data_IF_887140443159
#
_entry.id   IF_887140443159
#
_cell.length_a   1.000
_cell.length_b   1.000
_cell.length_c   1.000
_cell.angle_alpha   90.00
_cell.angle_beta   90.00
_cell.angle_gamma   90.00
#
_symmetry.space_group_name_H-M   'P 1'
#
loop_
_entity.id
_entity.type
_entity.pdbx_description
1 polymer ?
#
# COMPACT_ATOMS: atom_id res chain seq x y z
N UNK A 1 -29.11 24.39 20.48
CA UNK A 1 -27.83 23.41 19.83
C UNK A 1 -26.55 23.77 19.89
N UNK A 2 -26.18 23.45 20.73
CA UNK A 2 -24.41 23.69 20.74
C UNK A 2 -23.82 23.79 19.22
N UNK A 3 -22.80 24.17 18.54
CA UNK A 3 -22.21 23.81 17.35
C UNK A 3 -21.14 23.04 18.14
N UNK A 4 -21.05 21.74 17.94
CA UNK A 4 -20.05 20.87 17.47
C UNK A 4 -19.07 21.87 16.58
N UNK A 5 -18.34 22.10 17.36
CA UNK A 5 -16.81 22.80 16.02
C UNK A 5 -16.31 21.58 15.73
N UNK A 6 -16.03 20.83 14.42
CA UNK A 6 -15.67 19.77 13.97
C UNK A 6 -14.25 20.68 13.96
N UNK A 7 -13.14 19.55 15.13
CA UNK A 7 -11.62 19.92 15.44
C UNK A 7 -11.53 20.37 13.62
N UNK A 8 -10.45 21.36 13.49
CA UNK A 8 -9.79 21.07 11.78
C UNK A 8 -9.19 19.43 11.75
N UNK A 9 -9.07 19.60 10.35
CA UNK A 9 -8.74 18.31 9.90
C UNK A 9 -6.76 18.56 10.28
N UNK A 10 -6.40 16.79 10.88
CA UNK A 10 -4.94 17.32 10.85
C UNK A 10 -4.25 16.36 9.97
N UNK A 11 -2.54 16.38 9.97
CA UNK A 11 -1.97 15.15 8.72
C UNK A 11 -2.16 14.03 9.97
N UNK A 12 -1.99 14.16 11.52
CA UNK A 12 -2.31 12.86 12.02
C UNK A 12 -3.56 12.17 11.99
N UNK A 13 -4.75 13.24 11.75
CA UNK A 13 -6.12 12.54 11.43
C UNK A 13 -6.12 11.75 10.02
N UNK A 14 -5.19 12.41 9.18
CA UNK A 14 -5.68 11.69 8.02
C UNK A 14 -4.59 10.52 7.87
N UNK A 15 -3.46 10.28 8.64
CA UNK A 15 -2.75 9.09 8.93
C UNK A 15 -4.15 7.82 9.30
N UNK A 16 -4.40 8.48 10.49
CA UNK A 16 -5.24 7.52 11.14
C UNK A 16 -6.62 7.04 9.92
N UNK A 17 -7.05 7.62 9.23
CA UNK A 17 -7.98 7.33 8.19
C UNK A 17 -6.94 6.43 7.43
N UNK A 18 -5.96 6.84 6.79
CA UNK A 18 -4.76 5.77 5.92
C UNK A 18 -4.86 4.45 6.26
N UNK A 19 -4.78 4.46 7.41
CA UNK A 19 -4.06 2.84 8.39
C UNK A 19 -5.59 2.35 8.26
N UNK A 20 -6.56 2.77 8.72
CA UNK A 20 -7.84 2.42 8.97
C UNK A 20 -8.37 2.32 7.63
N UNK A 21 -8.02 2.40 6.78
CA UNK A 21 -8.59 2.17 5.17
C UNK A 21 -8.06 1.20 4.63
N UNK A 22 -6.72 1.18 4.64
CA UNK A 22 -5.69 -0.43 4.36
C UNK A 22 -5.83 -2.06 5.22
N UNK A 23 -5.88 -1.04 6.35
CA UNK A 23 -6.24 -2.48 7.35
C UNK A 23 -7.69 -3.21 7.47
N UNK A 24 -8.76 -2.30 6.58
CA UNK A 24 -10.26 -3.13 6.21
C UNK A 24 -10.30 -2.87 4.90
N UNK A 25 -9.77 -2.62 4.17
CA UNK A 25 -9.77 -2.68 2.55
C UNK A 25 -10.57 -4.18 2.18
N UNK A 26 -11.52 -3.94 1.58
CA UNK A 26 -12.60 -4.72 0.81
C UNK A 26 -12.61 -3.95 -0.50
N UNK A 27 -13.24 -5.20 -2.00
CA UNK A 27 -13.38 -4.88 -3.14
C UNK A 27 -14.30 -3.59 -3.01
N UNK A 28 -15.38 -3.24 -2.38
CA UNK A 28 -16.16 -1.77 -2.83
C UNK A 28 -15.77 -0.80 -1.77
N UNK A 29 -14.54 -0.74 -1.05
CA UNK A 29 -14.39 0.18 -1.01
C UNK A 29 -13.14 0.79 -1.87
N UNK A 30 -12.33 0.38 -3.18
CA UNK A 30 -12.24 1.41 -4.32
C UNK A 30 -12.42 2.22 -4.80
N UNK A 31 -14.06 2.27 -4.75
CA UNK A 31 -14.54 3.49 -5.18
C UNK A 31 -14.40 4.83 -4.16
N UNK A 32 -14.05 4.94 -2.85
CA UNK A 32 -13.75 5.61 -2.00
C UNK A 32 -12.36 6.25 -2.08
N UNK A 33 -11.61 5.49 -2.90
CA UNK A 33 -9.78 5.97 -2.63
C UNK A 33 -9.47 7.40 -3.00
N UNK A 34 -10.91 8.10 -3.85
CA UNK A 34 -10.71 9.45 -3.87
C UNK A 34 -11.02 10.26 -2.78
N UNK A 35 -11.68 9.80 -1.67
CA UNK A 35 -11.46 10.52 -0.30
C UNK A 35 -10.36 10.59 0.84
N UNK A 36 -9.40 9.40 0.12
CA UNK A 36 -8.07 9.16 0.65
C UNK A 36 -7.08 10.20 0.30
N UNK A 37 -6.66 10.15 -1.02
CA UNK A 37 -5.52 10.63 -2.08
C UNK A 37 -6.08 12.04 -2.71
N UNK A 38 -5.54 12.49 -3.29
CA UNK A 38 -5.46 13.93 -3.54
C UNK A 38 -5.50 13.64 -5.34
N UNK A 39 -6.17 14.83 -5.84
CA UNK A 39 -7.00 14.15 -7.55
C UNK A 39 -5.35 13.88 -8.15
N UNK A 40 -4.33 14.32 -7.77
CA UNK A 40 -3.33 14.03 -8.64
C UNK A 40 -2.18 13.10 -8.24
N UNK A 41 -2.51 12.59 -7.14
CA UNK A 41 -1.91 11.62 -6.28
C UNK A 41 -0.91 10.76 -7.20
N UNK A 42 0.10 10.66 -6.87
CA UNK A 42 1.38 9.72 -7.31
C UNK A 42 1.60 8.82 -6.45
N UNK A 43 1.20 7.27 -7.25
CA UNK A 43 1.70 5.89 -6.52
C UNK A 43 2.75 5.11 -7.50
N UNK A 44 3.68 4.98 -6.34
CA UNK A 44 4.92 4.26 -6.98
C UNK A 44 4.76 2.75 -5.72
N UNK A 45 4.87 1.24 -6.73
CA UNK A 45 5.02 0.36 -5.92
C UNK A 45 6.21 -0.62 -6.92
N UNK A 46 7.38 -1.53 -6.46
CA UNK A 46 8.02 -2.45 -7.46
C UNK A 46 7.45 -2.43 -8.86
N UNK A 47 6.40 -2.65 -9.52
CA UNK A 47 5.69 -2.83 -10.71
C UNK A 47 5.02 -1.51 -11.24
N UNK A 48 4.42 -0.60 -10.49
CA UNK A 48 3.37 0.32 -10.79
C UNK A 48 4.25 1.56 -10.53
N UNK A 49 3.96 2.59 -11.33
CA UNK A 49 4.28 4.18 -11.22
C UNK A 49 3.06 5.19 -11.79
N UNK A 50 1.89 4.84 -11.08
CA UNK A 50 1.08 5.94 -12.29
C UNK A 50 0.55 7.11 -11.09
N UNK A 51 -0.16 7.97 -11.77
CA UNK A 51 -0.77 9.25 -11.36
C UNK A 51 -2.48 9.40 -11.92
N UNK A 52 -2.94 9.57 -10.73
CA UNK A 52 -4.56 10.07 -10.31
C UNK A 52 -5.02 9.03 -9.75
N UNK A 53 -6.69 9.27 -9.36
CA UNK A 53 -7.73 8.96 -8.38
C UNK A 53 -7.78 6.86 -9.55
N UNK A 54 -8.30 7.38 -10.37
CA UNK A 54 -8.87 6.27 -11.45
C UNK A 54 -7.68 5.48 -11.55
N UNK A 55 -6.44 5.60 -11.68
CA UNK A 55 -5.29 4.93 -11.89
C UNK A 55 -5.04 3.99 -10.81
N UNK A 56 -4.80 4.39 -9.28
CA UNK A 56 -4.80 4.11 -8.18
C UNK A 56 -5.72 3.06 -7.56
N UNK A 57 -6.89 3.42 -8.61
CA UNK A 57 -7.95 2.67 -8.36
C UNK A 57 -8.03 1.37 -8.78
N UNK A 58 -7.52 1.70 -10.02
CA UNK A 58 -7.36 0.49 -10.94
C UNK A 58 -6.44 -0.42 -10.41
N UNK A 59 -4.99 -0.11 -9.85
CA UNK A 59 -4.16 -1.35 -8.98
C UNK A 59 -4.97 -1.87 -8.10
N UNK A 60 -5.84 -1.27 -7.11
CA UNK A 60 -6.97 -2.18 -6.02
C UNK A 60 -7.33 -3.19 -6.56
N UNK A 61 -7.90 -2.42 -7.42
CA UNK A 61 -9.15 -3.48 -8.13
C UNK A 61 -8.83 -4.74 -9.21
N UNK A 62 -7.01 -4.62 -9.59
CA UNK A 62 -6.97 -5.59 -10.01
C UNK A 62 -6.02 -6.37 -8.96
N UNK A 63 -5.34 -5.81 -7.88
CA UNK A 63 -5.20 -6.65 -7.01
C UNK A 63 -5.86 -7.26 -6.65
N UNK A 64 -7.43 -7.56 -6.00
CA UNK A 64 -8.55 -8.37 -5.36
C UNK A 64 -8.75 -9.54 -6.77
N UNK A 65 -8.62 -8.85 -8.33
CA UNK A 65 -9.09 -9.93 -8.89
C UNK A 65 -7.73 -10.76 -9.35
N UNK A 66 -6.62 -10.32 -9.18
CA UNK A 66 -5.49 -11.56 -9.33
C UNK A 66 -5.11 -12.44 -7.45
N UNK A 67 -5.69 -11.68 -6.88
CA UNK A 67 -5.57 -12.64 -5.36
C UNK A 67 -6.36 -13.10 -4.44
N UNK A 68 -6.46 -13.81 -3.93
CA UNK A 68 -7.32 -14.37 -2.83
C UNK A 68 -7.32 -13.76 -0.98
N UNK A 69 -8.04 -13.49 -0.72
CA UNK A 69 -8.06 -13.08 0.63
C UNK A 69 -6.80 -11.86 0.71
N UNK A 70 -6.72 -11.02 0.39
CA UNK A 70 -5.62 -9.91 0.40
C UNK A 70 -5.97 -8.57 1.20
N UNK A 71 -4.97 -9.00 2.50
CA UNK A 71 -4.93 -7.98 3.28
C UNK A 71 -3.58 -7.88 4.13
N UNK A 72 -4.18 -6.55 4.67
CA UNK A 72 -2.89 -5.88 5.20
C UNK A 72 -2.80 -5.88 6.86
N UNK A 73 -1.81 -5.52 6.99
CA UNK A 73 -1.76 -5.36 9.03
C UNK A 73 -0.51 -4.51 8.84
N UNK A 74 -0.92 -3.02 9.39
CA UNK A 74 0.08 -1.79 9.86
C UNK A 74 0.66 -2.51 11.28
N UNK A 75 1.76 -2.58 10.66
CA UNK A 75 2.87 -2.93 12.19
C UNK A 75 3.84 -1.98 12.88
N UNK A 76 4.06 -1.14 12.00
CA UNK A 76 4.65 0.50 12.81
C UNK A 76 3.95 1.28 11.99
N UNK A 77 4.23 2.97 12.55
CA UNK A 77 3.83 4.10 12.02
C UNK A 77 4.81 5.33 12.74
N UNK A 78 5.55 6.39 12.37
CA UNK A 78 6.45 7.03 12.10
C UNK A 78 6.11 8.19 11.61
N UNK A 79 5.90 9.29 12.05
CA UNK A 79 5.18 10.64 11.40
C UNK A 79 5.69 11.59 11.80
N UNK A 80 6.08 13.00 10.70
CA UNK A 80 6.57 13.84 11.12
C UNK A 80 5.49 15.25 10.30
N UNK A 81 4.63 15.88 10.85
CA UNK A 81 3.27 16.32 9.94
C UNK A 81 3.14 15.48 8.73
N UNK A 82 3.26 16.17 8.16
CA UNK A 82 2.96 15.43 6.15
C UNK A 82 3.82 14.56 5.56
N UNK A 83 4.62 14.12 6.56
CA UNK A 83 5.65 12.78 6.07
C UNK A 83 5.32 11.52 6.79
N UNK A 84 4.49 10.61 6.07
CA UNK A 84 4.70 9.20 7.36
C UNK A 84 5.09 8.02 6.65
N UNK A 85 5.79 7.34 7.53
CA UNK A 85 6.14 6.37 7.38
C UNK A 85 5.23 4.89 7.94
N UNK A 86 5.48 3.97 6.90
CA UNK A 86 4.10 3.19 7.46
C UNK A 86 5.05 1.49 7.77
N UNK A 87 5.01 0.52 8.13
CA UNK A 87 5.58 -0.77 7.76
C UNK A 87 4.45 -1.84 7.97
N UNK A 88 4.15 -2.69 7.12
CA UNK A 88 3.27 -3.56 7.20
C UNK A 88 3.66 -5.14 6.53
N UNK A 89 2.72 -5.89 6.91
CA UNK A 89 2.39 -7.52 6.31
C UNK A 89 1.42 -7.58 5.40
N UNK A 90 1.68 -8.17 4.06
CA UNK A 90 0.54 -8.15 3.37
C UNK A 90 0.53 -9.82 3.47
N UNK A 91 -0.81 -10.17 3.87
CA UNK A 91 -1.37 -11.64 3.33
C UNK A 91 -2.36 -11.57 2.48
N UNK A 92 -1.72 -12.58 1.23
CA UNK A 92 -2.56 -12.86 0.24
C UNK A 92 -2.83 -14.85 -0.03
N UNK A 93 -3.56 -15.02 -0.88
CA UNK A 93 -3.30 -16.85 -1.63
C UNK A 93 -3.74 -16.31 -3.06
N UNK A 94 -2.77 -17.16 -3.38
CA UNK A 94 -2.91 -17.18 -5.55
C UNK A 94 -2.91 -18.62 -5.93
N UNK A 95 -3.71 -19.14 -7.12
CA UNK A 95 -4.11 -20.60 -7.18
C UNK A 95 -2.81 -21.18 -7.43
N UNK A 96 -1.46 -20.23 -8.02
CA UNK A 96 -0.66 -20.78 -8.90
C UNK A 96 0.52 -20.71 -7.93
N UNK A 97 0.48 -20.33 -6.51
CA UNK A 97 2.17 -20.01 -6.07
C UNK A 97 1.54 -20.92 -5.13
N UNK A 98 2.75 -22.11 -4.41
CA UNK A 98 2.62 -23.06 -3.65
C UNK A 98 1.34 -23.68 -3.29
N UNK A 99 0.48 -23.82 -4.38
CA UNK A 99 -0.83 -24.65 -3.74
C UNK A 99 -1.98 -23.82 -3.38
N UNK A 100 -1.70 -22.62 -3.39
CA UNK A 100 -2.82 -21.44 -2.69
C UNK A 100 -1.99 -21.21 -1.39
N UNK A 101 -1.22 -22.02 -0.97
CA UNK A 101 -1.22 -21.01 0.57
C UNK A 101 -0.80 -19.96 0.60
N UNK A 102 -1.19 -19.26 1.73
CA UNK A 102 -1.11 -17.77 1.92
C UNK A 102 0.52 -17.55 1.96
N UNK A 103 0.40 -16.67 1.50
CA UNK A 103 2.03 -15.75 1.29
C UNK A 103 2.00 -14.47 1.81
N UNK A 104 3.09 -14.21 2.45
CA UNK A 104 3.48 -13.23 3.03
C UNK A 104 4.62 -11.88 2.53
N UNK A 105 4.30 -10.69 2.12
CA UNK A 105 5.22 -9.96 2.19
C UNK A 105 5.32 -8.54 2.64
N UNK A 106 6.83 -8.29 3.30
CA UNK A 106 6.88 -7.11 3.70
C UNK A 106 7.22 -6.00 3.40
N UNK A 107 6.70 -5.19 3.73
CA UNK A 107 7.41 -3.39 3.33
C UNK A 107 6.96 -2.46 4.23
N UNK A 108 7.24 -1.63 3.48
CA UNK A 108 6.79 -0.13 3.98
C UNK A 108 6.28 1.04 2.85
N UNK A 109 5.52 1.99 3.43
CA UNK A 109 4.90 2.74 2.59
C UNK A 109 5.43 4.35 3.28
N UNK A 110 5.58 4.93 2.40
CA UNK A 110 5.87 7.02 2.41
C UNK A 110 4.52 7.20 1.93
N UNK A 111 4.24 8.06 2.64
CA UNK A 111 2.97 8.76 2.29
C UNK A 111 3.63 10.18 2.96
N UNK A 112 2.97 10.68 1.16
CA UNK A 112 3.27 12.27 1.95
C UNK A 112 1.90 12.83 1.48
N UNK A 113 1.66 13.58 2.72
CA UNK A 113 0.08 14.04 2.69
C UNK A 113 0.21 15.76 1.97
N UNK A 114 -1.22 16.19 1.67
CA UNK A 114 -1.42 17.82 1.52
C UNK A 114 -2.46 17.67 1.74
N UNK A 115 -2.61 19.37 2.23
CA UNK A 115 -4.00 19.78 2.79
C UNK A 115 -4.20 20.64 1.57
N UNK A 116 -6.20 20.07 1.16
CA UNK A 116 -6.66 20.87 0.07
C UNK A 116 -8.20 21.16 0.60
N UNK A 117 -8.18 22.14 0.27
CA UNK A 117 -9.80 22.95 0.95
C UNK A 117 -9.64 22.39 2.54
N UNK A 118 -9.34 22.74 3.16
CA UNK A 118 -8.90 22.03 4.75
C UNK A 118 -9.45 20.60 4.97
N UNK A 119 -8.70 20.11 3.89
CA UNK A 119 -9.04 18.45 4.32
C UNK A 119 -7.47 17.44 3.89
N UNK A 120 -6.49 16.83 4.61
CA UNK A 120 -5.45 16.30 4.66
C UNK A 120 -5.64 14.70 3.93
N UNK A 121 -4.82 14.97 2.52
CA UNK A 121 -4.96 13.63 1.71
C UNK A 121 -3.33 13.28 1.27
N UNK A 122 -3.36 11.87 0.74
CA UNK A 122 -2.48 11.29 0.15
C UNK A 122 -2.37 11.91 -1.11
N UNK A 123 -0.93 12.89 -1.19
CA UNK A 123 -0.22 13.17 -2.74
C UNK A 123 0.54 12.69 -2.59
N UNK A 124 1.56 11.43 -2.48
CA UNK A 124 2.32 10.63 -2.70
C UNK A 124 2.39 9.41 -2.30
N UNK A 125 2.18 8.43 -2.47
CA UNK A 125 1.69 6.79 -2.14
C UNK A 125 3.11 6.20 -2.39
N UNK A 126 4.32 6.05 -2.11
CA UNK A 126 5.19 4.96 -2.32
C UNK A 126 5.39 3.74 -1.64
N UNK A 127 5.28 2.86 -2.01
CA UNK A 127 5.93 1.34 -1.16
C UNK A 127 7.45 0.92 -1.58
N UNK A 128 7.66 0.79 -0.81
CA UNK A 128 9.23 -0.02 -0.72
C UNK A 128 9.00 -1.19 -0.04
N UNK A 129 9.38 -2.25 -1.09
CA UNK A 129 9.69 -3.88 -0.66
C UNK A 129 10.69 -4.81 -1.76
N UNK A 130 10.94 -6.04 -1.21
CA UNK A 130 12.20 -6.40 -1.81
C UNK A 130 11.05 -7.50 -3.17
N UNK A 131 10.75 -7.15 -4.59
CA UNK A 131 10.37 -8.08 -4.82
C UNK A 131 10.84 -9.53 -5.45
N UNK A 132 12.46 -9.17 -5.15
CA UNK A 132 13.40 -10.07 -5.64
C UNK A 132 13.14 -11.26 -4.66
N UNK A 133 13.06 -10.86 -3.41
CA UNK A 133 13.60 -11.66 -1.95
C UNK A 133 11.86 -12.40 -1.58
N UNK A 134 10.82 -11.47 -1.75
CA UNK A 134 9.68 -11.85 -1.29
C UNK A 134 8.69 -12.15 -2.30
N UNK A 135 8.67 -12.53 -3.28
CA UNK A 135 7.80 -12.55 -4.74
C UNK A 135 8.95 -13.68 -5.59
N UNK A 136 9.99 -13.43 -6.19
CA UNK A 136 10.50 -14.03 -7.25
C UNK A 136 11.52 -14.91 -6.72
N UNK A 137 11.68 -15.43 -5.27
CA UNK A 137 12.39 -16.02 -4.74
C UNK A 137 11.65 -17.01 -4.95
N UNK A 138 10.10 -17.17 -4.73
CA UNK A 138 9.66 -17.98 -4.15
C UNK A 138 8.76 -18.74 -5.84
N UNK A 139 9.14 -18.19 -6.89
CA UNK A 139 8.76 -19.10 -8.21
C UNK A 139 9.51 -19.82 -8.52
N UNK A 140 9.23 -20.57 -8.97
CA UNK A 140 9.85 -22.12 -8.97
C UNK A 140 11.53 -21.74 -10.10
N UNK A 141 11.49 -21.31 -10.78
CA UNK A 141 12.21 -20.95 -12.28
C UNK A 141 13.61 -19.49 -11.95
N UNK A 142 12.40 -18.72 -11.81
CA UNK A 142 12.54 -17.12 -11.38
C UNK A 142 13.44 -17.02 -10.05
N UNK A 143 12.66 -18.06 -9.00
CA UNK A 143 13.23 -18.24 -7.85
C UNK A 143 14.59 -18.65 -7.99
N UNK A 144 14.80 -19.26 -8.64
CA UNK A 144 16.44 -20.58 -8.83
C UNK A 144 17.07 -19.30 -9.43
N UNK A 145 17.22 -18.30 -10.10
CA UNK A 145 17.54 -17.19 -10.67
C UNK A 145 18.26 -16.42 -9.88
N UNK A 146 17.28 -15.64 -9.39
CA UNK A 146 17.36 -14.80 -8.49
C UNK A 146 17.76 -14.96 -7.32
N UNK A 147 18.12 -16.35 -6.21
CA UNK A 147 18.76 -17.15 -5.72
C UNK A 147 20.37 -17.46 -6.01
N UNK A 148 20.59 -17.00 -7.51
CA UNK A 148 21.50 -17.60 -8.20
C UNK A 148 22.69 -16.47 -7.97
N UNK A 149 21.70 -15.27 -8.59
CA UNK A 149 22.25 -13.82 -8.45
C UNK A 149 23.01 -12.98 -7.30
N UNK A 150 21.64 -13.07 -6.10
CA UNK A 150 22.01 -12.83 -4.95
C UNK A 150 23.31 -13.72 -4.07
N UNK A 151 23.30 -14.66 -4.60
CA UNK A 151 24.57 -15.42 -3.72
C UNK A 151 25.71 -14.88 -4.64
N UNK A 152 25.99 -14.78 -5.79
CA UNK A 152 26.72 -14.09 -6.38
C UNK A 152 27.70 -12.76 -6.13
N UNK A 153 26.01 -11.87 -5.85
CA UNK A 153 26.12 -10.57 -5.52
C UNK A 153 26.86 -10.51 -3.65
N UNK A 154 27.03 -11.13 -3.48
CA UNK A 154 27.35 -11.50 -1.77
C UNK A 154 28.90 -12.37 -1.64
N UNK A 155 29.54 -12.81 -2.71
CA UNK A 155 30.77 -13.21 -2.77
C UNK A 155 32.09 -12.07 -3.71
#
# INVERSE_FOLDING_TARGET
>A
MPFQLTQPDSPEAALQRVVHFFEHLQPGDVARVGQLYTADAQFKDPFNEVQGISAIAHIFTHMFEALEAPRFVITQQVQNGAQCFVTWDFFFSAPRMDDGAIQTIRGATHFVLREEAGVWRVAVHRDYWDAAEELYEKLPVVGSVMRWLKKRANS
#
